data_IF_511978223712
#
_entry.id   IF_511978223712
#
_cell.length_a   1.000
_cell.length_b   1.000
_cell.length_c   1.000
_cell.angle_alpha   90.00
_cell.angle_beta   90.00
_cell.angle_gamma   90.00
#
_symmetry.space_group_name_H-M   'P 1'
#
loop_
_entity.id
_entity.type
_entity.pdbx_description
1 polymer ?
#
# COMPACT_ATOMS: atom_id res chain seq x y z
N UNK A 1 10.84 -21.32 -11.15
CA UNK A 1 9.53 -21.94 -11.49
C UNK A 1 8.98 -22.77 -10.76
N UNK A 2 9.72 -23.72 -10.26
CA UNK A 2 9.47 -24.88 -9.29
C UNK A 2 8.54 -24.10 -7.99
N UNK A 3 9.26 -23.78 -7.33
CA UNK A 3 9.17 -22.85 -6.40
C UNK A 3 7.69 -22.47 -6.74
N UNK A 4 7.49 -21.45 -7.42
CA UNK A 4 6.29 -20.86 -7.70
C UNK A 4 5.14 -21.91 -8.14
N UNK A 5 5.39 -22.64 -8.61
CA UNK A 5 4.15 -23.74 -9.27
C UNK A 5 3.97 -24.25 -7.44
N UNK A 6 5.05 -24.96 -6.75
CA UNK A 6 4.47 -25.55 -5.45
C UNK A 6 3.80 -24.37 -4.72
N UNK A 7 3.79 -23.13 -4.83
CA UNK A 7 3.72 -22.36 -3.77
C UNK A 7 2.03 -22.37 -4.13
N UNK A 8 1.76 -22.15 -5.43
CA UNK A 8 0.59 -21.88 -5.82
C UNK A 8 -0.27 -23.10 -5.53
N UNK A 9 -0.15 -24.38 -6.04
CA UNK A 9 -0.73 -25.41 -5.17
C UNK A 9 -0.87 -25.46 -3.56
N UNK A 10 0.08 -25.77 -2.96
CA UNK A 10 -0.14 -25.32 -1.48
C UNK A 10 -1.11 -24.15 -1.07
N UNK A 11 -1.10 -23.18 -1.54
CA UNK A 11 -1.73 -21.84 -1.15
C UNK A 11 -3.28 -22.59 -1.43
N UNK A 12 -3.20 -23.06 -2.88
CA UNK A 12 -4.76 -23.30 -3.25
C UNK A 12 -5.28 -24.76 -2.45
N UNK A 13 -4.42 -25.59 -2.10
CA UNK A 13 -4.85 -26.20 -1.26
C UNK A 13 -5.41 -25.94 0.59
N UNK A 14 -4.67 -24.43 0.51
CA UNK A 14 -5.04 -24.03 1.95
C UNK A 14 -6.21 -23.35 1.72
N UNK A 15 -6.70 -22.91 0.75
CA UNK A 15 -7.73 -22.00 0.76
C UNK A 15 -9.06 -23.05 0.48
N UNK A 16 -8.98 -24.32 -0.01
CA UNK A 16 -10.19 -25.72 -0.45
C UNK A 16 -9.98 -26.27 1.89
N UNK A 17 -9.58 -25.46 2.67
CA UNK A 17 -9.65 -26.21 3.65
C UNK A 17 -9.91 -25.29 4.23
N UNK A 18 -10.10 -23.61 4.13
CA UNK A 18 -10.29 -22.60 4.95
C UNK A 18 -11.87 -22.31 4.08
N UNK A 19 -11.85 -22.79 3.17
CA UNK A 19 -14.01 -22.51 2.96
C UNK A 19 -14.61 -23.20 3.95
N UNK A 20 -14.52 -23.76 5.05
CA UNK A 20 -15.32 -24.23 6.13
C UNK A 20 -15.36 -23.06 7.41
N UNK A 21 -14.74 -21.91 7.38
CA UNK A 21 -15.21 -20.51 8.17
C UNK A 21 -14.79 -19.30 7.35
N UNK A 22 -16.09 -18.99 7.75
CA UNK A 22 -16.19 -17.43 7.21
C UNK A 22 -15.57 -16.58 7.76
N UNK A 23 -14.59 -16.95 9.03
CA UNK A 23 -13.43 -15.94 9.17
C UNK A 23 -12.37 -15.80 8.30
N UNK A 24 -12.55 -14.48 7.40
CA UNK A 24 -11.06 -14.36 6.45
C UNK A 24 -10.95 -12.93 7.87
N UNK A 25 -10.18 -13.61 8.85
CA UNK A 25 -9.14 -12.95 9.84
C UNK A 25 -8.78 -11.72 9.25
N UNK A 26 -9.93 -10.50 9.77
CA UNK A 26 -9.61 -9.23 9.71
C UNK A 26 -7.35 -9.15 10.15
N UNK A 27 -6.93 -9.11 9.65
CA UNK A 27 -5.84 -8.50 10.42
C UNK A 27 -5.73 -7.61 11.33
N UNK A 28 -5.10 -7.21 12.58
CA UNK A 28 -4.86 -6.38 13.24
C UNK A 28 -4.32 -5.00 12.07
N UNK A 29 -3.98 -5.27 11.06
CA UNK A 29 -3.47 -4.50 10.31
C UNK A 29 -3.97 -3.10 9.61
N UNK A 30 -5.14 -3.67 8.90
CA UNK A 30 -5.52 -2.45 8.51
C UNK A 30 -6.76 -1.95 9.35
N UNK A 31 -6.35 -0.38 9.33
CA UNK A 31 -7.28 0.64 10.32
C UNK A 31 -8.65 0.70 9.68
N UNK A 32 -9.17 1.42 10.28
CA UNK A 32 -10.34 1.62 9.76
C UNK A 32 -10.42 3.64 9.31
N UNK A 33 -10.36 3.70 7.71
CA UNK A 33 -9.94 5.37 7.48
C UNK A 33 -10.60 5.03 5.87
N UNK A 34 -11.12 6.43 5.69
CA UNK A 34 -11.39 6.73 4.38
C UNK A 34 -10.32 6.74 3.04
N UNK A 35 -9.80 6.25 1.93
CA UNK A 35 -9.54 5.85 0.75
C UNK A 35 -9.88 7.12 -0.26
N UNK A 36 -9.28 7.69 -0.96
CA UNK A 36 -9.74 8.28 -2.30
C UNK A 36 -9.33 7.11 -3.65
N UNK A 37 -9.62 7.14 -4.42
CA UNK A 37 -8.89 6.40 -6.26
C UNK A 37 -8.08 6.25 -6.16
N UNK A 38 -6.97 7.38 -5.96
CA UNK A 38 -5.58 7.30 -6.05
C UNK A 38 -4.47 6.90 -5.01
N UNK A 39 -5.17 6.87 -3.88
CA UNK A 39 -4.31 6.19 -2.74
C UNK A 39 -4.84 4.67 -2.80
N UNK A 40 -6.19 3.98 -3.31
CA UNK A 40 -6.67 2.99 -2.87
C UNK A 40 -5.85 2.20 -3.84
N UNK A 41 -5.20 2.17 -4.96
CA UNK A 41 -4.40 1.29 -5.60
C UNK A 41 -3.19 1.46 -4.80
N UNK A 42 -2.31 2.05 -4.72
CA UNK A 42 -1.17 1.39 -3.74
C UNK A 42 -1.11 1.08 -2.66
N UNK A 43 -2.46 1.19 -1.83
CA UNK A 43 -2.85 0.60 -0.99
C UNK A 43 -3.49 -1.22 -0.96
N UNK A 44 -4.07 -1.22 -2.19
CA UNK A 44 -3.76 -2.57 -2.35
C UNK A 44 -2.83 -3.23 -2.73
N UNK A 45 -1.97 -2.89 -3.26
CA UNK A 45 -0.64 -3.58 -4.00
C UNK A 45 0.21 -3.49 -2.40
N UNK A 46 0.57 -2.50 -1.44
CA UNK A 46 0.92 -2.88 -0.34
C UNK A 46 0.30 -4.13 0.86
N UNK A 47 -1.27 -4.34 0.70
CA UNK A 47 -2.17 -5.47 1.59
C UNK A 47 -1.35 -6.07 0.64
N UNK A 48 -1.65 -6.85 -0.53
CA UNK A 48 -1.38 -8.04 -1.02
C UNK A 48 0.13 -8.65 -1.01
N UNK A 49 0.97 -7.36 -1.28
CA UNK A 49 2.70 -7.75 -0.93
C UNK A 49 2.56 -8.18 -0.02
N UNK A 50 2.17 -7.55 1.55
CA UNK A 50 1.96 -7.87 2.74
C UNK A 50 1.68 -9.27 2.90
N UNK A 51 0.59 -9.96 2.86
CA UNK A 51 -0.69 -10.79 3.03
C UNK A 51 -0.09 -12.12 2.39
N UNK A 52 0.77 -11.42 0.92
CA UNK A 52 1.34 -12.92 0.49
C UNK A 52 3.23 -13.05 1.24
N UNK A 53 3.73 -11.83 1.85
CA UNK A 53 4.83 -12.02 2.63
C UNK A 53 4.60 -12.77 3.97
N UNK A 54 3.60 -13.25 4.31
CA UNK A 54 2.71 -13.96 5.93
C UNK A 54 2.91 -15.01 5.22
N UNK A 55 2.54 -15.20 3.78
CA UNK A 55 2.31 -16.83 3.15
C UNK A 55 3.40 -16.92 3.06
N UNK A 56 4.46 -16.70 3.11
CA UNK A 56 5.67 -16.44 2.12
C UNK A 56 6.05 -16.89 0.62
N UNK A 57 4.94 -16.23 0.01
CA UNK A 57 5.06 -16.16 -1.37
C UNK A 57 6.29 -16.02 -2.06
N UNK A 58 6.91 -16.51 -3.19
CA UNK A 58 8.27 -15.89 -4.11
C UNK A 58 8.26 -14.60 -4.41
N UNK A 59 9.19 -13.71 -4.29
CA UNK A 59 8.47 -12.11 -4.53
C UNK A 59 7.96 -11.63 -5.85
N UNK A 60 8.93 -12.42 -6.34
CA UNK A 60 8.65 -12.14 -8.23
C UNK A 60 7.15 -12.48 -8.64
N UNK A 61 6.47 -13.51 -7.85
CA UNK A 61 4.80 -14.11 -7.83
C UNK A 61 4.63 -13.04 -7.40
N UNK A 62 4.92 -12.67 -6.06
CA UNK A 62 4.07 -11.90 -5.34
C UNK A 62 3.61 -10.32 -5.81
N UNK A 63 4.40 -9.42 -6.62
CA UNK A 63 4.37 -8.77 -7.00
C UNK A 63 3.69 -8.39 -8.56
N UNK A 64 3.34 -10.04 -9.29
CA UNK A 64 2.67 -9.68 -10.29
C UNK A 64 0.93 -10.09 -9.83
N UNK A 65 0.92 -11.15 -8.87
CA UNK A 65 -0.36 -11.09 -8.00
C UNK A 65 -1.13 -9.41 -7.24
N UNK A 66 0.32 -8.95 -7.12
CA UNK A 66 -0.59 -7.77 -6.59
C UNK A 66 -1.09 -6.58 -7.27
N UNK A 67 0.07 -6.56 -8.46
CA UNK A 67 -0.59 -6.02 -9.56
C UNK A 67 -1.58 -6.04 -10.24
N UNK A 68 -1.78 -7.52 -10.35
CA UNK A 68 -3.21 -8.04 -11.24
C UNK A 68 -4.15 -8.15 -10.47
N UNK A 69 -3.88 -7.70 -9.10
CA UNK A 69 -5.24 -7.56 -7.87
C UNK A 69 -5.95 -5.84 -8.17
N UNK A 70 -4.90 -5.44 -8.09
CA UNK A 70 -5.11 -3.93 -8.10
C UNK A 70 -5.48 -3.31 -9.00
N UNK A 71 -5.06 -3.58 -10.70
CA UNK A 71 -5.85 -3.79 -11.65
C UNK A 71 -7.31 -4.14 -11.70
N UNK A 72 -7.61 -5.19 -11.44
CA UNK A 72 -9.05 -6.03 -11.66
C UNK A 72 -10.09 -5.02 -10.52
N UNK A 73 -9.30 -4.53 -9.13
CA UNK A 73 -10.28 -3.75 -8.10
C UNK A 73 -10.16 -2.41 -8.53
N UNK A 74 -9.48 -1.64 -9.33
CA UNK A 74 -9.79 -0.19 -9.91
C UNK A 74 -10.41 -0.17 -10.78
N UNK A 75 -10.46 -1.02 -11.61
CA UNK A 75 -11.46 -1.65 -12.97
C UNK A 75 -12.89 -1.89 -12.28
N UNK A 76 -13.20 -2.19 -11.00
CA UNK A 76 -14.28 -2.30 -10.54
C UNK A 76 -14.65 -0.90 -9.80
N UNK A 77 -14.09 -0.59 -8.90
CA UNK A 77 -14.05 0.74 -8.58
C UNK A 77 -14.69 1.71 -9.81
N UNK A 78 -13.60 1.89 -10.93
CA UNK A 78 -14.46 2.76 -11.70
C UNK A 78 -15.59 3.01 -12.30
N UNK A 79 -15.74 1.07 -12.80
CA UNK A 79 -17.02 1.75 -12.76
C UNK A 79 -18.23 2.00 -11.92
N UNK A 80 -18.40 1.59 -10.58
CA UNK A 80 -18.85 2.16 -9.56
C UNK A 80 -18.92 3.63 -9.12
N UNK A 81 -17.77 4.33 -9.37
CA UNK A 81 -17.31 5.52 -9.59
C UNK A 81 -18.14 6.35 -11.03
N UNK A 82 -18.08 5.85 -12.01
CA UNK A 82 -19.39 6.25 -13.18
C UNK A 82 -20.31 6.56 -13.39
N UNK A 83 -21.00 5.60 -12.17
CA UNK A 83 -22.56 5.71 -12.23
C UNK A 83 -23.17 6.09 -10.94
N UNK A 84 -22.31 7.18 -10.22
CA UNK A 84 -22.84 8.31 -9.22
C UNK A 84 -22.08 9.46 -9.42
N UNK A 85 -22.56 10.11 -10.00
CA UNK A 85 -21.54 11.80 -10.43
C UNK A 85 -21.72 12.54 -9.53
N UNK A 86 -22.37 12.81 -8.18
CA UNK A 86 -22.26 13.71 -7.37
C UNK A 86 -22.35 13.62 -6.00
N UNK A 87 -21.14 12.11 -5.62
CA UNK A 87 -20.60 12.53 -4.43
C UNK A 87 -19.42 12.39 -4.04
N UNK A 88 -18.28 13.11 -3.00
CA UNK A 88 -16.92 12.55 -2.85
C UNK A 88 -16.75 11.42 -2.69
N UNK A 89 -16.46 10.72 -3.64
CA UNK A 89 -16.59 9.03 -3.22
C UNK A 89 -15.17 8.46 -2.68
N UNK A 90 -15.24 8.17 -1.02
CA UNK A 90 -14.17 7.59 -0.51
C UNK A 90 -14.85 6.17 -0.68
N UNK A 91 -13.43 5.27 -0.40
CA UNK A 91 -13.80 4.21 -0.25
C UNK A 91 -13.50 3.87 1.23
N UNK A 92 -13.99 2.72 1.90
CA UNK A 92 -13.73 2.28 3.96
C UNK A 92 -12.29 1.29 2.72
N UNK A 93 -11.75 1.05 3.94
CA UNK A 93 -10.34 0.79 3.55
C UNK A 93 -10.45 -0.66 4.07
N UNK A 94 -11.50 -1.34 5.11
CA UNK A 94 -11.78 -2.30 5.51
C UNK A 94 -12.57 -3.10 4.64
N UNK A 95 -13.42 -2.25 3.79
CA UNK A 95 -14.46 -2.98 3.12
C UNK A 95 -13.59 -3.39 1.72
N UNK A 96 -12.62 -2.68 1.77
CA UNK A 96 -11.60 -2.91 0.52
C UNK A 96 -10.61 -3.94 0.73
N UNK A 97 -10.03 -3.92 1.72
CA UNK A 97 -9.36 -4.61 1.97
C UNK A 97 -9.90 -5.94 2.24
N UNK A 98 -11.11 -6.47 2.59
CA UNK A 98 -12.08 -7.51 2.41
C UNK A 98 -12.23 -8.25 1.41
N UNK A 99 -12.68 -7.22 0.16
CA UNK A 99 -13.10 -7.51 -1.00
C UNK A 99 -11.77 -8.10 -1.74
N UNK A 100 -10.32 -7.48 -1.87
CA UNK A 100 -9.07 -7.42 -2.06
C UNK A 100 -8.62 -8.75 -1.77
N UNK A 101 -8.71 -9.14 -0.22
CA UNK A 101 -8.51 -10.64 -0.07
C UNK A 101 -9.25 -12.06 -0.50
N UNK A 102 -10.21 -11.53 -0.76
CA UNK A 102 -11.49 -12.33 -1.51
C UNK A 102 -11.11 -12.44 -2.81
N UNK A 103 -10.87 -11.26 -3.67
CA UNK A 103 -10.31 -11.62 -5.01
C UNK A 103 -8.74 -12.35 -5.48
N UNK A 104 -8.21 -12.30 -4.58
CA UNK A 104 -6.48 -12.90 -4.75
C UNK A 104 -6.55 -14.67 -5.01
N UNK A 105 -8.13 -15.01 -4.20
CA UNK A 105 -7.61 -16.26 -4.78
C UNK A 105 -7.84 -16.93 -6.28
N UNK A 106 -8.97 -16.01 -6.77
CA UNK A 106 -9.54 -16.13 -7.98
C UNK A 106 -8.57 -15.53 -8.85
N UNK A 107 -7.61 -14.31 -8.50
CA UNK A 107 -6.27 -14.23 -9.21
C UNK A 107 -5.22 -15.03 -9.47
N UNK A 108 -5.33 -15.86 -8.10
CA UNK A 108 -4.18 -17.10 -8.63
C UNK A 108 -4.98 -18.21 -8.81
N UNK A 109 -5.79 -18.47 -9.12
CA UNK A 109 -6.46 -19.65 -10.12
C UNK A 109 -6.02 -19.55 -11.30
N UNK A 110 -6.55 -18.19 -11.74
CA UNK A 110 -6.97 -17.59 -13.39
C UNK A 110 -4.99 -17.58 -13.44
N UNK A 111 -3.80 -16.69 -12.87
CA UNK A 111 -2.88 -17.06 -13.01
C UNK A 111 -2.18 -18.58 -13.21
N UNK A 112 -2.60 -19.08 -12.50
CA UNK A 112 -2.08 -21.10 -12.54
C UNK A 112 -2.99 -21.63 -13.63
N UNK A 113 -3.88 -21.07 -14.36
CA UNK A 113 -4.46 -22.06 -15.41
C UNK A 113 -4.04 -20.79 -16.81
N UNK A 114 -3.39 -19.68 -16.60
CA UNK A 114 -3.03 -19.00 -17.81
C UNK A 114 -0.87 -18.71 -18.13
N UNK A 115 -0.81 -19.30 -17.19
CA UNK A 115 0.94 -19.29 -16.85
C UNK A 115 1.47 -19.67 -18.13
N UNK A 116 1.76 -18.14 -18.67
CA UNK A 116 3.08 -17.82 -19.20
C UNK A 116 4.14 -17.11 -18.46
N UNK A 117 5.33 -18.21 -18.93
CA UNK A 117 6.36 -17.76 -18.34
C UNK A 117 7.38 -16.67 -18.61
N UNK A 118 6.80 -15.70 -19.79
CA UNK A 118 7.04 -14.51 -19.54
C UNK A 118 6.35 -13.13 -19.03
N UNK A 119 4.62 -13.71 -18.10
CA UNK A 119 4.20 -13.09 -16.96
C UNK A 119 5.21 -12.67 -15.41
N UNK A 120 5.16 -13.73 -15.63
CA UNK A 120 6.36 -14.55 -13.76
C UNK A 120 8.24 -13.04 -14.65
N UNK A 121 7.63 -12.21 -13.70
CA UNK A 121 9.22 -11.30 -13.92
C UNK A 121 10.36 -11.83 -14.18
N UNK A 122 10.65 -12.16 -15.23
CA UNK A 122 11.73 -13.08 -16.26
C UNK A 122 12.98 -12.06 -16.27
N UNK A 123 12.60 -10.67 -15.95
CA UNK A 123 13.54 -9.37 -16.31
C UNK A 123 14.39 -9.28 -14.99
N UNK A 124 13.77 -9.53 -13.78
CA UNK A 124 14.60 -9.39 -12.76
C UNK A 124 15.85 -10.32 -12.78
N UNK A 125 17.01 -9.42 -13.04
CA UNK A 125 18.36 -9.98 -13.29
C UNK A 125 18.76 -9.29 -12.16
N UNK A 126 18.19 -9.70 -10.76
CA UNK A 126 18.02 -9.11 -8.78
C UNK A 126 19.85 -9.23 -9.16
N UNK A 127 20.40 -7.55 -9.48
CA UNK A 127 21.71 -7.18 -9.19
C UNK A 127 22.15 -7.53 -7.78
N UNK A 128 20.68 -7.61 -6.47
CA UNK A 128 21.27 -7.16 -5.05
C UNK A 128 20.03 -8.49 -4.69
N UNK A 129 20.99 -9.00 -3.87
CA UNK A 129 20.23 -9.87 -2.84
C UNK A 129 19.94 -9.01 -1.45
N UNK A 130 19.09 -9.06 -1.48
CA UNK A 130 18.17 -8.24 0.32
C UNK A 130 17.64 -9.04 1.34
N UNK A 131 17.56 -8.85 2.13
CA UNK A 131 17.08 -10.02 3.50
C UNK A 131 16.89 -8.54 4.37
N UNK A 132 15.08 -8.98 4.72
CA UNK A 132 14.83 -8.53 6.16
C UNK A 132 14.59 -9.09 7.41
N UNK A 133 14.74 -8.32 8.40
CA UNK A 133 14.59 -8.77 9.55
C UNK A 133 13.73 -7.98 10.66
N UNK A 134 12.66 -7.88 11.32
CA UNK A 134 12.06 -7.03 11.95
C UNK A 134 11.54 -8.21 13.74
N UNK A 135 11.96 -7.05 14.70
CA UNK A 135 11.55 -7.77 15.99
C UNK A 135 11.20 -6.55 16.59
N UNK A 136 9.99 -6.99 17.03
CA UNK A 136 9.01 -6.11 17.83
C UNK A 136 10.17 -5.59 19.20
N UNK A 137 10.46 -6.87 19.75
CA UNK A 137 10.91 -6.88 21.06
C UNK A 137 10.33 -6.80 22.25
N UNK A 138 10.31 -5.57 23.30
CA UNK A 138 9.76 -5.28 24.28
C UNK A 138 8.28 -3.98 23.74
N UNK A 139 8.53 -3.71 22.67
CA UNK A 139 7.39 -2.58 22.16
C UNK A 139 5.77 -3.90 21.87
N UNK A 140 5.27 -2.42 22.62
CA UNK A 140 3.62 -3.09 22.73
C UNK A 140 2.85 -3.01 21.22
N UNK A 141 3.66 -2.28 20.15
CA UNK A 141 3.17 -2.32 18.95
C UNK A 141 4.21 -2.57 18.05
N UNK A 142 4.04 -3.34 16.89
CA UNK A 142 5.34 -3.02 15.56
C UNK A 142 4.89 -2.22 14.80
N UNK A 143 5.29 -0.95 14.90
CA UNK A 143 5.33 0.22 14.23
C UNK A 143 6.20 0.46 13.28
N UNK A 144 7.16 0.05 13.39
CA UNK A 144 8.50 0.00 12.10
C UNK A 144 7.53 -0.87 10.95
N UNK A 145 7.67 -0.67 9.35
CA UNK A 145 7.57 -0.77 8.27
C UNK A 145 9.12 -1.06 6.68
N UNK A 146 8.38 -1.89 6.39
CA UNK A 146 9.61 -1.62 5.50
C UNK A 146 9.06 -2.25 4.11
N UNK A 147 10.24 -2.14 3.21
CA UNK A 147 9.50 -1.78 1.49
C UNK A 147 10.61 -2.75 0.82
N UNK A 148 10.37 -3.59 0.07
CA UNK A 148 11.33 -4.30 -1.09
C UNK A 148 10.60 -4.37 -2.37
N UNK A 149 11.54 -3.37 -3.39
CA UNK A 149 10.81 -3.63 -4.74
C UNK A 149 12.00 -3.91 -5.33
N UNK A 150 12.04 -5.04 -5.68
CA UNK A 150 13.80 -5.59 -6.65
C UNK A 150 12.83 -4.91 -8.17
N UNK A 151 11.78 -4.79 -8.69
CA UNK A 151 11.62 -4.49 -9.90
C UNK A 151 10.56 -3.26 -10.16
N UNK A 152 11.11 -2.26 -9.00
CA UNK A 152 10.14 -1.37 -9.15
C UNK A 152 9.54 -1.05 -10.52
N UNK A 153 10.12 -0.74 -11.50
CA UNK A 153 9.75 -0.59 -13.04
C UNK A 153 8.51 -1.53 -13.08
N UNK A 154 8.30 -2.39 -13.18
CA UNK A 154 7.55 -3.80 -13.33
C UNK A 154 6.61 -2.99 -12.20
N UNK A 155 6.99 -3.30 -10.97
CA UNK A 155 5.47 -2.49 -10.04
C UNK A 155 4.82 -1.68 -10.67
N UNK A 156 5.39 -0.72 -11.11
CA UNK A 156 5.07 0.58 -11.20
C UNK A 156 4.69 0.88 -12.86
N UNK A 157 4.81 0.17 -13.41
CA UNK A 157 4.72 0.07 -15.00
C UNK A 157 5.61 0.99 -15.42
N UNK A 158 6.90 1.31 -15.31
CA UNK A 158 7.88 2.37 -15.85
C UNK A 158 8.33 1.53 -16.68
N UNK A 159 8.52 2.40 -18.04
CA UNK A 159 8.79 2.00 -19.19
C UNK A 159 10.09 2.69 -20.31
N UNK A 160 11.11 1.76 -20.92
CA UNK A 160 11.69 2.87 -21.14
C UNK A 160 12.72 3.99 -20.37
N UNK A 161 13.09 3.11 -19.16
CA UNK A 161 13.78 3.37 -18.50
C UNK A 161 15.12 2.99 -17.54
N UNK A 162 16.41 2.91 -17.05
CA UNK A 162 16.97 2.36 -16.57
C UNK A 162 16.25 1.31 -15.74
N UNK A 163 16.91 0.03 -15.17
CA UNK A 163 15.99 -0.75 -13.92
C UNK A 163 16.20 -0.02 -12.49
N UNK A 164 15.39 -0.32 -11.93
CA UNK A 164 15.31 0.53 -10.79
C UNK A 164 14.75 -0.52 -9.40
N UNK A 165 15.50 -0.45 -8.45
CA UNK A 165 15.30 -1.57 -7.01
C UNK A 165 14.65 -0.25 -5.84
N UNK A 166 14.06 -0.32 -5.31
CA UNK A 166 13.51 0.29 -4.17
C UNK A 166 13.76 -0.46 -3.11
N UNK A 167 14.21 0.32 -1.86
CA UNK A 167 14.39 -0.12 -0.41
C UNK A 167 14.07 0.40 0.60
N UNK A 168 13.40 0.61 1.75
CA UNK A 168 13.17 1.48 2.74
C UNK A 168 12.98 0.88 3.97
N UNK A 169 13.19 1.56 4.56
CA UNK A 169 12.95 1.31 5.96
C UNK A 169 11.71 2.46 6.92
N UNK A 170 10.73 2.36 7.43
CA UNK A 170 10.35 3.07 8.21
C UNK A 170 10.20 3.13 9.27
N UNK A 171 10.56 3.89 10.17
CA UNK A 171 10.49 3.60 11.96
C UNK A 171 8.99 4.67 12.39
N UNK A 172 7.99 3.81 13.05
CA UNK A 172 6.96 3.84 13.10
C UNK A 172 6.75 4.60 14.47
N UNK A 173 6.22 5.96 14.61
CA UNK A 173 6.12 6.66 16.35
C UNK A 173 5.27 7.18 16.72
N UNK A 174 4.49 6.94 17.44
CA UNK A 174 3.12 7.14 17.86
C UNK A 174 2.05 7.07 17.66
N UNK A 175 2.25 5.50 16.81
CA UNK A 175 0.81 4.84 15.96
C UNK A 175 2.19 4.47 14.54
N UNK A 176 1.21 3.57 13.99
CA UNK A 176 1.46 3.11 13.10
C UNK A 176 1.33 3.53 11.54
N UNK A 177 0.57 3.98 11.48
CA UNK A 177 -0.23 5.22 10.39
C UNK A 177 0.92 5.61 9.25
N UNK A 178 1.43 6.75 9.89
CA UNK A 178 2.79 7.06 9.26
C UNK A 178 3.29 6.57 8.19
N UNK A 179 4.09 5.53 9.12
CA UNK A 179 4.56 3.92 8.65
C UNK A 179 3.90 3.15 7.17
N UNK A 180 3.08 3.19 7.38
CA UNK A 180 2.35 2.40 6.60
C UNK A 180 1.82 3.34 5.54
N UNK A 181 1.38 4.87 5.64
CA UNK A 181 1.16 5.97 4.38
C UNK A 181 2.68 5.88 3.57
N UNK A 182 3.42 5.78 4.13
CA UNK A 182 5.10 6.15 3.88
C UNK A 182 5.05 5.05 2.94
N UNK A 183 4.97 3.59 3.44
CA UNK A 183 5.42 2.35 3.06
C UNK A 183 4.51 2.19 1.40
N UNK A 184 3.45 2.48 1.48
CA UNK A 184 2.48 2.25 -0.29
C UNK A 184 2.78 3.55 -0.68
N UNK A 185 2.91 4.72 -0.58
CA UNK A 185 2.82 5.83 -1.14
C UNK A 185 4.62 6.84 -1.92
N UNK A 186 5.58 6.51 -1.13
CA UNK A 186 6.74 7.06 -1.18
C UNK A 186 7.30 7.03 -2.63
N UNK A 187 7.41 5.48 -2.63
CA UNK A 187 7.95 5.21 -4.03
C UNK A 187 7.02 5.20 -5.23
N UNK A 188 6.09 5.53 -4.93
CA UNK A 188 5.23 5.84 -5.97
C UNK A 188 5.40 7.20 -6.85
N UNK A 189 5.26 8.34 -5.35
CA UNK A 189 5.38 9.81 -5.99
C UNK A 189 6.33 10.02 -6.24
N UNK A 190 7.79 9.30 -5.31
CA UNK A 190 8.83 9.55 -5.99
C UNK A 190 9.15 9.35 -7.56
N UNK A 191 8.46 8.08 -7.91
CA UNK A 191 8.12 7.28 -9.65
C UNK A 191 7.83 8.28 -10.11
N UNK A 192 6.90 8.80 -10.03
CA UNK A 192 5.99 9.90 -10.64
C UNK A 192 6.69 11.36 -11.16
N UNK A 193 7.41 11.75 -10.05
CA UNK A 193 8.16 13.15 -9.87
C UNK A 193 8.79 12.77 -11.17
N UNK A 194 8.72 14.69 -11.83
CA UNK A 194 9.57 14.96 -13.45
C UNK A 194 10.73 14.57 -13.22
N UNK A 195 11.60 14.77 -12.09
CA UNK A 195 13.07 14.75 -12.04
C UNK A 195 13.27 13.67 -11.58
N UNK A 196 13.02 12.63 -11.36
CA UNK A 196 13.34 10.88 -10.81
C UNK A 196 14.34 10.12 -11.87
N UNK A 197 14.49 10.85 -13.28
CA UNK A 197 15.35 10.13 -14.02
C UNK A 197 16.99 11.18 -13.90
N UNK A 198 16.72 12.65 -13.82
CA UNK A 198 17.42 13.82 -13.99
C UNK A 198 17.97 14.44 -12.03
N UNK A 199 17.77 14.12 -11.55
CA UNK A 199 17.86 14.77 -9.99
C UNK A 199 16.69 13.54 -9.16
N UNK A 200 17.47 12.62 -8.82
CA UNK A 200 16.94 11.57 -7.69
C UNK A 200 16.52 12.28 -6.71
N UNK A 201 17.86 13.02 -5.59
CA UNK A 201 17.61 14.00 -4.95
C UNK A 201 16.58 14.62 -4.41
N UNK A 202 16.25 15.40 -5.63
CA UNK A 202 15.36 16.64 -5.79
C UNK A 202 13.84 15.87 -5.58
N UNK A 203 13.69 14.49 -6.43
CA UNK A 203 12.64 13.85 -6.76
C UNK A 203 12.21 12.69 -5.27
N UNK A 204 13.37 12.31 -3.97
CA UNK A 204 13.33 11.92 -3.22
C UNK A 204 12.45 12.82 -2.24
N UNK A 205 13.30 14.31 -2.07
CA UNK A 205 12.81 15.59 -1.45
C UNK A 205 11.45 15.82 -1.17
N UNK A 206 11.11 15.79 -2.64
CA UNK A 206 9.53 16.35 -3.11
C UNK A 206 8.68 15.30 -2.53
N UNK A 207 9.61 13.97 -3.05
CA UNK A 207 7.75 13.08 -2.98
C UNK A 207 7.69 12.54 -1.44
N UNK A 208 8.83 12.99 -0.34
CA UNK A 208 8.56 13.22 1.21
C UNK A 208 7.75 13.64 1.11
N UNK A 209 7.76 15.62 0.78
CA UNK A 209 6.97 16.82 1.15
C UNK A 209 5.68 16.48 0.66
N UNK A 210 5.19 15.47 -0.95
CA UNK A 210 3.95 14.85 -0.90
C UNK A 210 3.52 14.02 -0.53
N UNK A 211 4.42 13.30 0.06
CA UNK A 211 3.42 12.04 1.06
C UNK A 211 3.21 12.53 2.22
N UNK A 212 3.68 13.70 3.26
CA UNK A 212 3.38 13.80 4.42
C UNK A 212 2.64 14.62 4.04
N UNK A 213 2.28 15.85 3.01
CA UNK A 213 0.96 16.55 2.71
C UNK A 213 -0.13 15.85 2.60
N UNK A 214 0.01 14.54 1.63
CA UNK A 214 -1.44 13.68 1.53
C UNK A 214 -1.23 13.19 3.04
N UNK A 215 -1.03 12.16 3.86
CA UNK A 215 -0.99 11.84 4.80
C UNK A 215 -1.78 12.84 6.08
N UNK A 216 -1.14 13.95 5.97
CA UNK A 216 -2.12 14.72 7.08
C UNK A 216 -3.53 15.29 6.45
N UNK A 217 -3.72 15.10 5.33
CA UNK A 217 -4.83 15.62 4.91
C UNK A 217 -6.09 14.82 5.23
N UNK A 218 -5.70 13.56 4.88
CA UNK A 218 -6.12 12.01 5.58
C UNK A 218 -6.65 12.02 7.09
N UNK A 219 -5.26 12.80 7.71
CA UNK A 219 -5.36 12.68 9.18
C UNK A 219 -6.92 13.81 9.41
N UNK A 220 -6.26 15.04 9.03
CA UNK A 220 -7.17 15.75 9.64
C UNK A 220 -8.75 15.61 8.88
N UNK A 221 -8.99 15.16 7.74
CA UNK A 221 -10.43 14.81 7.51
C UNK A 221 -10.61 13.88 8.88
N UNK A 222 -9.90 12.93 8.60
CA UNK A 222 -10.35 11.51 10.06
C UNK A 222 -11.06 12.28 11.15
N UNK A 223 -9.80 12.83 11.70
CA UNK A 223 -10.20 13.93 12.82
C UNK A 223 -11.37 14.96 12.50
N UNK A 224 -11.49 15.85 11.23
CA UNK A 224 -12.70 16.32 11.38
C UNK A 224 -13.78 15.40 11.53
N UNK A 225 -14.12 14.13 11.33
CA UNK A 225 -15.01 13.59 10.80
C UNK A 225 -15.67 12.69 12.04
N UNK A 226 -14.45 12.57 13.23
CA UNK A 226 -14.28 11.88 14.41
C UNK A 226 -14.78 12.68 15.38
N UNK A 227 -14.76 14.01 15.49
CA UNK A 227 -15.04 15.37 15.78
C UNK A 227 -16.66 15.33 15.53
N UNK A 228 -17.21 15.71 14.29
CA UNK A 228 -18.19 15.90 13.72
C UNK A 228 -19.39 14.54 14.03
N UNK A 229 -18.62 13.57 14.03
CA UNK A 229 -19.42 12.15 14.96
C UNK A 229 -19.93 12.74 16.20
N UNK A 230 -18.75 13.24 17.14
CA UNK A 230 -19.05 13.90 18.36
C UNK A 230 -19.94 14.57 18.66
N UNK A 231 -20.05 15.68 17.33
CA UNK A 231 -20.34 17.30 17.77
C UNK A 231 -21.63 17.29 16.98
N UNK A 232 -22.45 16.16 16.62
CA UNK A 232 -24.02 16.35 15.88
C UNK A 232 -24.62 17.79 17.31
N UNK A 233 -24.07 18.07 17.77
CA UNK A 233 -24.25 19.00 18.81
C UNK A 233 -24.05 20.73 18.66
N UNK A 234 -22.75 21.07 17.83
CA UNK A 234 -22.41 22.05 17.12
C UNK A 234 -22.09 22.39 15.96
N UNK A 235 -22.61 23.71 15.37
CA UNK A 235 -22.36 24.57 14.17
C UNK A 235 -21.00 24.97 14.05
N UNK A 236 -19.62 24.69 13.88
CA UNK A 236 -18.78 25.04 13.36
C UNK A 236 -18.23 24.98 12.03
N UNK A 237 -17.86 25.80 11.57
CA UNK A 237 -16.74 25.57 9.87
C UNK A 237 -15.83 24.64 10.11
N UNK A 238 -15.69 23.37 8.87
CA UNK A 238 -15.09 22.70 8.74
C UNK A 238 -13.63 22.93 8.64
N UNK A 239 -13.27 24.57 7.87
CA UNK A 239 -12.07 24.67 7.14
C UNK A 239 -11.31 25.59 8.56
N UNK A 240 -12.25 26.26 9.27
CA UNK A 240 -11.11 27.05 10.27
C UNK A 240 -10.19 25.67 11.24
N UNK A 241 -11.32 24.67 11.48
CA UNK A 241 -10.51 23.14 12.04
C UNK A 241 -9.71 22.34 11.48
N UNK A 242 -9.71 22.50 10.11
CA UNK A 242 -8.27 22.21 9.84
C UNK A 242 -7.43 22.73 9.47
N UNK A 243 -7.44 23.79 9.62
CA UNK A 243 -5.95 24.75 9.54
C UNK A 243 -5.06 25.11 10.96
N UNK A 244 -6.44 24.68 12.33
CA UNK A 244 -5.48 25.09 13.10
C UNK A 244 -4.85 23.67 13.93
N UNK A 245 -5.70 22.46 13.38
CA UNK A 245 -5.03 21.15 13.16
C UNK A 245 -4.04 21.12 12.60
N UNK A 246 -3.28 21.80 11.66
CA UNK A 246 -2.14 21.97 10.65
C UNK A 246 -1.42 22.65 11.24
N UNK A 247 -1.46 23.85 11.78
CA UNK A 247 -0.82 24.58 12.69
C UNK A 247 -0.49 24.10 13.95
N UNK A 248 -1.32 23.16 14.59
CA UNK A 248 -1.14 23.03 15.94
C UNK A 248 0.81 22.22 15.97
N UNK A 249 1.40 22.56 16.98
CA UNK A 249 2.58 21.82 17.75
C UNK A 249 2.38 20.45 17.85
N UNK A 250 1.20 19.56 17.62
CA UNK A 250 0.56 18.19 18.03
C UNK A 250 1.24 18.34 16.36
N UNK A 251 1.02 18.49 15.39
CA UNK A 251 1.13 17.78 13.85
C UNK A 251 2.72 17.45 13.67
N UNK A 252 3.56 17.76 14.11
CA UNK A 252 4.97 16.84 14.37
C UNK A 252 4.73 15.42 14.69
N UNK A 253 4.09 14.76 15.34
CA UNK A 253 3.58 13.44 15.59
C UNK A 253 2.79 12.86 14.19
N UNK A 254 2.64 13.61 13.44
CA UNK A 254 1.83 13.22 11.93
C UNK A 254 2.71 13.23 10.80
N UNK A 255 3.94 13.72 10.99
CA UNK A 255 4.97 13.94 9.73
C UNK A 255 5.85 12.37 9.68
N UNK A 256 5.65 12.40 7.94
CA UNK A 256 7.00 12.05 7.74
C UNK A 256 8.12 12.16 7.89
N UNK A 257 9.06 11.34 8.47
CA UNK A 257 10.49 12.13 8.94
C UNK A 257 11.09 11.19 7.51
N UNK A 258 11.91 11.91 6.83
CA UNK A 258 12.95 11.07 5.90
C UNK A 258 13.95 10.52 6.67
N UNK A 259 14.20 9.46 6.26
CA UNK A 259 15.30 8.52 6.62
C UNK A 259 16.40 8.29 5.61
N UNK A 260 17.63 7.37 6.10
CA UNK A 260 18.44 7.12 4.90
C UNK A 260 17.61 6.17 4.03
N UNK A 261 17.27 6.76 2.71
CA UNK A 261 16.60 6.04 1.27
C UNK A 261 17.90 5.68 0.80
N UNK A 262 18.72 4.19 0.66
CA UNK A 262 19.52 3.98 -0.13
C UNK A 262 18.72 3.33 -1.70
N UNK A 263 18.56 4.27 -2.73
CA UNK A 263 18.25 3.97 -4.03
C UNK A 263 19.56 3.42 -4.61
N UNK A 264 19.28 2.24 -5.88
CA UNK A 264 20.42 1.53 -6.18
C UNK A 264 20.17 1.23 -7.55
#
# INVERSE_FOLDING_TARGET
>A
MDEIKLFLKEYHNELLQSSTSDEIVHPKIVGNYKLDRNDAKNQIIDWVLHFLETKKCPYQLAVVLAKNTAQQIDAGISKQFEENENEEKFLNSITLYSETIKLLPVICNSFMENMNEKEVCSSCSLPYSASVFAIKNKRRKMEDRHVIHHDLNFLLGLQNVPAHSYYAVFDGHSGVDAASYASAHLHVNMAKHPAFLTDTETAIAEAYKITDEHFLKKCSEEVIMMICNESESGNEPKDHLLESLYNSPHSDNFRIRPFNLNIL
#
